data_IF_466555155427
#
_entry.id   IF_466555155427
#
_cell.length_a   1.000
_cell.length_b   1.000
_cell.length_c   1.000
_cell.angle_alpha   90.00
_cell.angle_beta   90.00
_cell.angle_gamma   90.00
#
_symmetry.space_group_name_H-M   'P 1'
#
loop_
_entity.id
_entity.type
_entity.pdbx_description
1 polymer ?
#
# COMPACT_ATOMS: atom_id res chain seq x y z
N UNK A 1 35.75 -1.41 -7.99
CA UNK A 1 35.33 -2.95 -9.22
C UNK A 1 34.28 -3.39 -8.58
N UNK A 2 33.22 -2.77 -8.32
CA UNK A 2 31.59 -3.56 -7.89
C UNK A 2 30.59 -2.62 -7.83
N UNK A 3 30.72 -1.16 -8.54
CA UNK A 3 29.77 -0.54 -8.38
C UNK A 3 28.64 -0.31 -9.61
N UNK A 4 28.54 -1.56 -10.42
CA UNK A 4 27.69 -1.40 -11.51
C UNK A 4 27.38 -2.61 -11.39
N UNK A 5 25.94 -2.92 -10.85
CA UNK A 5 24.94 -3.94 -10.96
C UNK A 5 24.57 -3.57 -12.03
N UNK A 6 24.65 -4.13 -13.32
CA UNK A 6 24.32 -4.14 -15.06
C UNK A 6 22.99 -4.78 -14.85
N UNK A 7 22.48 -4.24 -15.79
CA UNK A 7 21.15 -5.32 -16.68
C UNK A 7 21.57 -6.50 -16.51
N UNK A 8 22.99 -7.26 -16.75
CA UNK A 8 22.86 -8.91 -16.44
C UNK A 8 22.73 -9.40 -15.57
N UNK A 9 23.47 -8.56 -14.31
CA UNK A 9 23.96 -9.28 -12.98
C UNK A 9 22.16 -9.00 -12.25
N UNK A 10 21.45 -7.91 -12.35
CA UNK A 10 19.89 -8.30 -12.28
C UNK A 10 18.92 -9.22 -12.50
N UNK A 11 19.50 -9.80 -13.81
CA UNK A 11 18.50 -10.44 -14.35
C UNK A 11 19.39 -11.68 -13.68
N UNK A 12 20.17 -11.75 -13.25
CA UNK A 12 20.78 -12.84 -12.72
C UNK A 12 20.27 -13.50 -11.75
N UNK A 13 20.39 -12.51 -10.67
CA UNK A 13 19.57 -12.36 -9.28
C UNK A 13 18.10 -12.78 -9.51
N UNK A 14 17.24 -11.99 -10.08
CA UNK A 14 16.04 -12.18 -10.25
C UNK A 14 16.01 -13.96 -10.61
N UNK A 15 16.73 -14.22 -11.77
CA UNK A 15 16.45 -15.88 -12.40
C UNK A 15 17.34 -17.16 -11.09
N UNK A 16 17.76 -16.40 -10.21
CA UNK A 16 17.74 -17.31 -8.80
C UNK A 16 16.66 -17.35 -8.10
N UNK A 17 16.42 -15.87 -7.90
CA UNK A 17 15.29 -15.79 -6.96
C UNK A 17 13.74 -16.21 -7.49
N UNK A 18 13.70 -16.96 -9.17
CA UNK A 18 12.49 -17.23 -9.88
C UNK A 18 12.70 -19.24 -9.71
N UNK A 19 13.68 -19.49 -9.39
CA UNK A 19 14.25 -21.00 -9.20
C UNK A 19 13.77 -21.45 -7.76
N UNK A 20 14.13 -20.76 -6.87
CA UNK A 20 14.36 -21.13 -5.33
C UNK A 20 12.65 -20.52 -4.69
N UNK A 21 11.55 -19.63 -5.40
CA UNK A 21 10.70 -19.48 -5.49
C UNK A 21 9.07 -19.59 -6.31
N UNK A 22 9.68 -19.48 -7.76
CA UNK A 22 9.07 -19.88 -8.46
C UNK A 22 8.01 -18.80 -9.30
N UNK A 23 8.24 -18.77 -10.52
CA UNK A 23 7.43 -17.34 -11.85
C UNK A 23 5.86 -17.41 -10.38
N UNK A 24 5.59 -18.00 -10.18
CA UNK A 24 4.01 -18.14 -9.54
C UNK A 24 4.11 -17.19 -7.75
N UNK A 25 5.15 -17.20 -7.80
CA UNK A 25 5.05 -16.64 -6.23
C UNK A 25 5.38 -15.30 -6.28
N UNK A 26 6.01 -14.73 -6.93
CA UNK A 26 6.11 -13.79 -7.01
C UNK A 26 4.94 -12.71 -7.12
N UNK A 27 3.81 -13.31 -8.44
CA UNK A 27 2.42 -12.52 -8.74
C UNK A 27 1.64 -12.49 -7.21
N UNK A 28 1.59 -14.00 -6.93
CA UNK A 28 0.65 -14.41 -5.92
C UNK A 28 1.00 -13.30 -4.54
N UNK A 29 2.65 -13.32 -4.04
CA UNK A 29 2.67 -12.17 -2.92
C UNK A 29 2.24 -10.78 -3.82
N UNK A 30 2.60 -10.41 -5.06
CA UNK A 30 2.33 -8.66 -5.03
C UNK A 30 0.58 -8.70 -5.17
N UNK A 31 0.10 -9.88 -5.29
CA UNK A 31 -1.56 -9.62 -5.59
C UNK A 31 -2.02 -9.70 -3.93
N UNK A 32 -1.58 -10.56 -3.15
CA UNK A 32 -1.78 -10.21 -1.41
C UNK A 32 -1.64 -9.23 -0.98
N UNK A 33 -0.53 -8.42 -1.37
CA UNK A 33 0.17 -7.38 -0.61
C UNK A 33 -0.90 -6.16 -1.47
N UNK A 34 -0.97 -6.49 -2.64
CA UNK A 34 -1.86 -5.26 -2.89
C UNK A 34 -3.31 -5.57 -2.49
N UNK A 35 -3.90 -6.55 -2.27
CA UNK A 35 -5.27 -6.32 -1.69
C UNK A 35 -5.15 -6.11 -0.03
N UNK A 36 -3.99 -6.16 0.57
CA UNK A 36 -3.97 -5.51 1.81
C UNK A 36 -3.67 -4.40 1.79
N UNK A 37 -2.99 -3.54 1.28
CA UNK A 37 -2.31 -2.10 0.90
C UNK A 37 -3.97 -1.47 0.87
N UNK A 38 -4.55 -1.85 -0.38
CA UNK A 38 -5.76 -1.19 -0.14
C UNK A 38 -7.02 -1.99 0.48
N UNK A 39 -6.71 -2.55 0.97
CA UNK A 39 -7.87 -2.55 2.81
C UNK A 39 -7.40 -1.49 3.57
N UNK A 40 -6.18 -1.96 3.64
CA UNK A 40 -5.43 -0.85 4.69
C UNK A 40 -5.80 0.58 4.24
N UNK A 41 -5.71 1.20 3.35
CA UNK A 41 -6.14 2.24 2.75
C UNK A 41 -7.60 2.61 2.75
N UNK A 42 -8.44 1.84 2.76
CA UNK A 42 -10.09 2.24 2.89
C UNK A 42 -9.92 2.12 4.20
N UNK A 43 -10.00 1.10 4.86
CA UNK A 43 -9.96 2.09 6.51
C UNK A 43 -9.62 3.08 7.19
N UNK A 44 -8.06 3.21 6.62
CA UNK A 44 -7.84 4.73 7.08
C UNK A 44 -8.69 5.62 6.93
N UNK A 45 -9.24 5.74 5.37
CA UNK A 45 -9.84 6.86 5.01
C UNK A 45 -11.61 6.53 5.53
N UNK A 46 -12.09 5.31 5.80
CA UNK A 46 -13.30 5.14 6.68
C UNK A 46 -13.13 6.10 8.09
N UNK A 47 -11.88 6.00 8.38
CA UNK A 47 -11.58 6.49 10.01
C UNK A 47 -11.38 7.75 10.08
N UNK A 48 -10.66 8.49 8.77
CA UNK A 48 -10.38 10.14 8.44
C UNK A 48 -11.92 10.75 7.94
N UNK A 49 -12.89 9.82 7.26
CA UNK A 49 -14.19 10.85 6.92
C UNK A 49 -15.23 10.48 8.05
N UNK A 50 -14.84 9.61 9.18
CA UNK A 50 -15.66 9.53 10.20
C UNK A 50 -15.46 10.80 11.87
N UNK A 51 -14.15 10.99 11.64
CA UNK A 51 -13.32 12.23 12.20
C UNK A 51 -13.73 13.59 11.25
N UNK A 52 -13.34 13.48 10.26
CA UNK A 52 -14.15 14.75 9.72
C UNK A 52 -15.94 15.07 10.29
N UNK A 53 -16.54 14.54 9.91
CA UNK A 53 -17.80 14.35 10.48
C UNK A 53 -17.97 14.33 11.58
N UNK A 54 -17.68 13.83 12.42
CA UNK A 54 -17.61 14.30 14.36
C UNK A 54 -17.48 15.89 14.30
N UNK A 55 -16.04 16.61 13.69
CA UNK A 55 -15.82 17.94 13.46
C UNK A 55 -17.02 18.53 13.11
N UNK A 56 -17.47 18.39 12.05
CA UNK A 56 -18.36 19.04 11.26
C UNK A 56 -19.96 19.38 11.61
N UNK A 57 -19.86 18.36 12.80
CA UNK A 57 -21.52 18.43 13.36
C UNK A 57 -21.23 19.40 14.73
N UNK A 58 -20.02 19.39 15.19
CA UNK A 58 -19.59 20.47 16.51
C UNK A 58 -19.81 21.65 15.88
N UNK A 59 -19.18 22.52 14.30
CA UNK A 59 -19.10 23.33 14.44
C UNK A 59 -20.86 23.97 13.67
N UNK A 60 -21.78 22.93 13.09
CA UNK A 60 -23.06 23.77 12.77
C UNK A 60 -23.94 23.78 14.23
N UNK A 61 -23.40 23.21 15.45
CA UNK A 61 -23.59 24.03 16.64
C UNK A 61 -23.98 25.33 17.02
N UNK A 62 -22.83 25.86 16.96
CA UNK A 62 -22.18 27.36 17.04
C UNK A 62 -22.74 27.91 16.13
N UNK A 63 -22.87 28.10 15.22
CA UNK A 63 -23.72 29.15 14.27
C UNK A 63 -25.60 29.61 14.11
N UNK A 64 -26.40 28.17 14.71
CA UNK A 64 -27.11 28.52 15.24
C UNK A 64 -27.98 28.84 16.70
N UNK A 65 -27.30 29.43 17.29
CA UNK A 65 -27.03 30.03 19.03
C UNK A 65 -26.57 31.64 18.47
N UNK A 66 -26.43 32.41 17.45
CA UNK A 66 -25.90 33.61 17.36
C UNK A 66 -27.08 34.08 16.84
#
# INVERSE_FOLDING_TARGET
MFGNLGAGEIILILLVILILFGAKKIPELARGIGKGMSEFKKGIKDVEDEIKSSDSDSKKIDEKKS
#
